data_IF_078445975398
#
_entry.id   IF_078445975398
#
_cell.length_a   1.000
_cell.length_b   1.000
_cell.length_c   1.000
_cell.angle_alpha   90.00
_cell.angle_beta   90.00
_cell.angle_gamma   90.00
#
_symmetry.space_group_name_H-M   'P 1'
#
loop_
_entity.id
_entity.type
_entity.pdbx_description
1 polymer ?
#
# COMPACT_ATOMS: atom_id res chain seq x y z
N UNK A 1 -4.97 -2.99 -0.33
CA UNK A 1 -4.29 -2.53 0.88
C UNK A 1 -3.37 -4.23 1.48
N UNK A 2 -2.70 -4.36 1.94
CA UNK A 2 -1.46 -4.80 2.40
C UNK A 2 -0.60 -4.90 3.13
N UNK A 3 0.37 -6.02 3.65
CA UNK A 3 1.53 -6.28 4.64
C UNK A 3 2.62 -5.84 3.60
N UNK A 4 3.34 -5.19 4.77
CA UNK A 4 4.59 -4.86 3.78
C UNK A 4 6.67 -5.36 4.30
N UNK A 5 7.13 -6.59 3.92
CA UNK A 5 8.03 -7.14 4.38
C UNK A 5 9.28 -7.19 3.71
N UNK A 6 9.00 -6.93 2.43
CA UNK A 6 10.28 -6.88 2.02
C UNK A 6 10.48 -6.18 0.63
N UNK A 7 11.31 -5.92 -0.10
CA UNK A 7 11.95 -4.86 -1.44
C UNK A 7 11.08 -5.49 -2.45
N UNK A 8 10.96 -7.59 -2.76
CA UNK A 8 10.18 -8.08 -3.67
C UNK A 8 8.97 -7.91 -3.21
N UNK A 9 8.16 -7.03 -2.51
CA UNK A 9 6.51 -7.14 -2.61
C UNK A 9 5.97 -6.50 -3.73
N UNK A 10 7.06 -5.65 -4.41
CA UNK A 10 6.96 -4.25 -5.27
C UNK A 10 6.73 -5.10 -6.55
N UNK A 11 7.69 -6.49 -6.85
CA UNK A 11 7.60 -7.09 -8.20
C UNK A 11 6.20 -8.56 -7.79
N UNK A 12 6.66 -8.94 -6.58
CA UNK A 12 5.12 -10.20 -6.37
C UNK A 12 3.83 -9.18 -6.80
N UNK A 13 3.72 -8.09 -6.21
CA UNK A 13 2.47 -7.49 -6.67
C UNK A 13 2.28 -7.12 -8.32
N UNK A 14 3.19 -7.12 -8.71
CA UNK A 14 3.15 -6.25 -10.39
C UNK A 14 2.64 -7.90 -10.91
N UNK A 15 3.44 -8.82 -10.60
CA UNK A 15 2.89 -10.14 -11.00
C UNK A 15 1.75 -10.63 -11.09
N UNK A 16 1.23 -10.37 -9.76
CA UNK A 16 0.25 -11.06 -9.13
C UNK A 16 -1.27 -10.24 -9.56
N UNK A 17 -0.96 -9.24 -9.50
CA UNK A 17 -2.36 -8.07 -10.04
C UNK A 17 -2.46 -8.14 -11.35
N UNK A 18 -3.58 -8.58 -11.91
CA UNK A 18 -4.01 -8.64 -13.07
C UNK A 18 -4.48 -7.65 -13.56
N UNK A 19 -4.70 -6.27 -13.27
CA UNK A 19 -4.65 -4.93 -14.05
C UNK A 19 -3.59 -4.01 -13.51
N UNK A 20 -3.59 -3.20 -14.03
CA UNK A 20 -2.92 -1.76 -13.98
C UNK A 20 -3.03 -1.17 -12.71
N UNK A 21 -2.03 -0.33 -12.22
CA UNK A 21 -2.38 -0.14 -10.55
C UNK A 21 -1.58 1.03 -10.27
N UNK A 22 -1.49 1.69 -9.15
CA UNK A 22 -0.16 3.39 -9.46
C UNK A 22 -0.33 2.61 -7.49
N UNK A 23 1.27 3.13 -7.51
CA UNK A 23 1.74 3.92 -5.93
C UNK A 23 1.87 4.90 -5.17
N UNK A 24 1.03 4.61 -4.23
CA UNK A 24 1.10 5.94 -3.32
C UNK A 24 2.73 6.43 -3.18
N UNK A 25 3.09 7.78 -3.56
CA UNK A 25 4.46 8.25 -2.95
C UNK A 25 4.53 9.34 -2.68
N UNK A 26 5.75 9.18 -1.58
CA UNK A 26 5.86 10.88 -1.11
C UNK A 26 5.74 12.04 -2.33
N UNK A 27 5.37 13.16 -2.29
CA UNK A 27 5.40 14.25 -2.81
C UNK A 27 6.94 14.10 -3.43
N UNK A 28 7.71 14.49 -2.38
CA UNK A 28 8.95 14.78 -2.60
C UNK A 28 10.13 13.98 -3.66
N UNK A 29 9.47 13.16 -3.58
CA UNK A 29 10.10 11.66 -4.66
C UNK A 29 9.91 12.61 -6.50
N UNK A 30 8.49 13.33 -6.77
CA UNK A 30 8.33 13.88 -7.46
C UNK A 30 8.83 15.25 -8.25
N UNK A 31 9.93 15.32 -7.05
CA UNK A 31 10.97 16.62 -7.45
C UNK A 31 11.84 16.40 -7.85
N UNK A 32 12.42 15.35 -7.83
CA UNK A 32 13.55 14.58 -8.48
C UNK A 32 13.67 14.77 -9.73
N UNK A 33 14.55 15.40 -10.45
CA UNK A 33 14.90 15.22 -12.00
C UNK A 33 14.29 13.95 -12.37
N UNK A 34 14.23 14.07 -13.75
CA UNK A 34 14.01 12.47 -14.44
C UNK A 34 13.24 11.82 -13.77
N UNK A 35 13.13 10.93 -12.80
CA UNK A 35 12.90 9.95 -11.20
C UNK A 35 10.97 10.64 -11.52
N UNK A 36 10.99 11.81 -10.79
CA UNK A 36 9.76 12.07 -10.67
C UNK A 36 9.06 12.36 -11.94
N UNK A 37 9.31 12.74 -13.23
CA UNK A 37 9.11 12.72 -14.50
C UNK A 37 8.72 11.18 -14.76
N UNK A 38 9.30 9.75 -14.20
CA UNK A 38 9.41 8.77 -14.97
C UNK A 38 7.61 8.59 -13.54
N UNK A 39 7.95 8.81 -12.52
CA UNK A 39 6.75 8.23 -11.67
C UNK A 39 5.42 9.05 -12.00
N UNK A 40 5.63 10.45 -12.47
CA UNK A 40 3.91 10.26 -12.84
C UNK A 40 3.77 9.91 -14.53
N UNK A 41 4.34 9.85 -15.34
CA UNK A 41 3.89 8.91 -16.54
C UNK A 41 3.88 7.53 -16.00
N UNK A 42 4.18 6.87 -15.40
CA UNK A 42 3.71 5.56 -14.60
C UNK A 42 2.47 5.49 -13.90
N UNK A 43 2.07 7.03 -13.85
CA UNK A 43 0.66 6.99 -13.36
C UNK A 43 0.63 7.30 -11.42
N UNK A 44 1.72 7.45 -11.12
CA UNK A 44 1.79 7.13 -9.50
C UNK A 44 1.57 8.31 -8.91
N UNK A 45 1.13 8.46 -7.52
CA UNK A 45 -0.22 9.56 -6.98
C UNK A 45 0.60 9.57 -5.98
N UNK A 46 1.54 11.40 -6.01
CA UNK A 46 1.96 11.89 -4.61
C UNK A 46 1.19 12.11 -3.29
N UNK A 47 1.39 12.02 -2.58
CA UNK A 47 1.17 12.19 -1.32
C UNK A 47 1.75 13.07 -0.41
N UNK A 48 1.33 13.97 -0.09
CA UNK A 48 2.32 14.90 0.94
C UNK A 48 1.74 14.39 2.47
N UNK A 49 2.72 13.79 3.29
CA UNK A 49 2.86 13.50 4.61
C UNK A 49 2.83 14.33 5.68
N UNK A 50 3.53 15.81 5.33
CA UNK A 50 3.99 16.80 6.28
C UNK A 50 2.63 17.65 7.03
N UNK A 51 1.75 17.15 7.03
CA UNK A 51 0.63 17.40 7.09
C UNK A 51 0.12 18.61 7.15
N UNK A 52 -1.48 19.38 8.14
CA UNK A 52 -1.89 20.27 7.47
C UNK A 52 -2.61 20.80 6.43
N UNK A 53 -2.78 21.91 5.61
CA UNK A 53 -3.61 22.19 4.73
C UNK A 53 -3.42 21.54 3.49
N UNK A 54 -2.26 21.38 2.81
CA UNK A 54 -1.38 21.00 1.88
C UNK A 54 -1.43 19.00 1.99
N UNK A 55 -1.28 18.66 3.40
CA UNK A 55 -1.67 17.21 3.05
C UNK A 55 -3.24 17.36 2.81
N UNK A 56 -3.50 17.58 3.16
CA UNK A 56 -5.57 17.40 3.02
C UNK A 56 -5.88 17.83 1.51
N UNK A 57 -5.59 18.48 0.94
CA UNK A 57 -4.93 18.74 -0.51
C UNK A 57 -4.94 17.73 -1.46
N UNK A 58 -3.78 17.53 -1.32
CA UNK A 58 -2.96 16.47 -2.04
C UNK A 58 -3.40 14.98 -1.82
N UNK A 59 -4.10 14.64 -0.27
CA UNK A 59 -4.90 13.41 -0.14
C UNK A 59 -6.55 13.77 -1.24
N UNK A 60 -7.15 14.51 -1.14
CA UNK A 60 -8.38 15.02 -2.26
C UNK A 60 -8.07 14.77 -3.50
N UNK A 61 -6.73 15.20 -4.12
CA UNK A 61 -6.48 14.95 -5.21
C UNK A 61 -6.18 13.49 -5.59
N UNK A 62 -5.59 12.74 -4.76
CA UNK A 62 -5.10 11.11 -4.66
C UNK A 62 -6.51 10.54 -4.62
N UNK A 63 -7.77 11.13 -3.97
CA UNK A 63 -9.18 10.30 -4.15
C UNK A 63 -10.08 10.68 -4.91
N UNK A 64 -9.43 11.88 -5.60
CA UNK A 64 -10.44 11.78 -6.60
C UNK A 64 -9.60 11.32 -8.03
N UNK A 65 -8.68 11.02 -8.24
CA UNK A 65 -8.17 9.74 -9.35
C UNK A 65 -8.43 8.47 -8.91
N UNK A 66 -8.42 7.98 -7.25
CA UNK A 66 -9.16 6.55 -7.13
C UNK A 66 -10.83 6.23 -7.51
N UNK A 67 -11.09 7.82 -7.34
CA UNK A 67 -12.41 7.45 -7.46
C UNK A 67 -13.30 7.38 -9.20
N UNK A 68 -12.03 8.25 -9.83
CA UNK A 68 -12.19 8.30 -11.32
C UNK A 68 -11.86 6.93 -12.09
N UNK A 69 -11.38 5.82 -11.35
CA UNK A 69 -11.04 4.39 -11.78
C UNK A 69 -9.63 3.67 -11.67
N UNK A 70 -8.81 4.71 -11.02
CA UNK A 70 -7.57 4.27 -10.72
C UNK A 70 -7.20 3.53 -9.72
N UNK A 71 -6.71 2.29 -9.93
CA UNK A 71 -6.37 1.15 -8.74
C UNK A 71 -4.97 1.46 -8.36
N UNK A 72 -5.24 1.49 -6.96
CA UNK A 72 -3.55 1.77 -6.09
C UNK A 72 -3.43 0.85 -4.95
N UNK A 73 -2.01 0.31 -4.67
CA UNK A 73 -1.93 -0.50 -3.89
C UNK A 73 -0.97 0.52 -2.76
N UNK A 74 -1.48 0.11 -1.89
CA UNK A 74 -0.85 0.67 -0.47
C UNK A 74 -0.54 0.09 0.49
N UNK A 75 0.48 0.61 1.12
CA UNK A 75 0.90 -0.79 2.50
C UNK A 75 0.76 0.42 3.71
N UNK A 76 -0.41 -0.22 4.71
CA UNK A 76 -1.11 0.34 5.30
C UNK A 76 -0.02 0.85 6.70
N UNK A 77 1.07 -0.33 6.76
CA UNK A 77 1.93 0.35 7.55
C UNK A 77 2.96 1.55 7.65
N UNK A 78 3.25 1.89 6.08
CA UNK A 78 3.99 2.75 5.89
C UNK A 78 5.66 2.47 5.90
N UNK A 79 6.00 1.58 5.62
CA UNK A 79 7.03 0.72 6.19
C UNK A 79 7.49 -0.66 5.98
N UNK A 80 8.31 -1.07 5.97
CA UNK A 80 8.61 -2.78 5.98
C UNK A 80 8.97 -2.82 7.50
N UNK A 81 7.94 -4.58 7.88
CA UNK A 81 8.28 -5.23 8.86
C UNK A 81 9.98 -5.21 8.94
N UNK A 82 10.04 -5.98 10.18
CA UNK A 82 11.86 -6.11 10.78
C UNK A 82 11.72 -7.62 11.03
N UNK A 83 10.68 -7.83 11.76
CA UNK A 83 10.15 -9.15 12.19
C UNK A 83 8.62 -10.37 11.75
N UNK A 84 8.44 -9.59 10.69
CA UNK A 84 7.20 -10.11 9.59
C UNK A 84 5.85 -10.35 10.58
N UNK A 85 6.01 -9.63 11.58
CA UNK A 85 4.76 -9.32 12.36
C UNK A 85 4.29 -7.78 11.75
N UNK A 86 2.70 -8.07 12.03
CA UNK A 86 1.97 -6.66 11.28
C UNK A 86 2.30 -5.12 12.08
N UNK A 87 2.70 -4.71 11.60
CA UNK A 87 3.14 -3.05 12.14
C UNK A 87 1.61 -2.29 12.37
N UNK A 88 1.71 -1.41 13.36
CA UNK A 88 0.71 -0.51 13.60
C UNK A 88 0.20 -0.06 12.03
N UNK A 89 -1.51 0.26 11.39
CA UNK A 89 -1.76 0.70 10.43
C UNK A 89 -2.07 2.24 10.47
N UNK A 90 -1.45 3.18 10.10
CA UNK A 90 -1.47 4.30 9.11
C UNK A 90 -2.83 4.90 8.99
N UNK A 91 -3.78 5.57 9.86
CA UNK A 91 -4.89 6.11 9.59
C UNK A 91 -5.30 6.95 8.53
N UNK A 92 -4.32 7.53 7.86
CA UNK A 92 -4.30 8.19 6.39
C UNK A 92 -4.76 7.46 5.26
N UNK A 93 -4.13 6.50 5.41
CA UNK A 93 -4.61 5.24 4.13
C UNK A 93 -6.32 5.39 3.97
N UNK A 94 -6.54 4.83 5.29
CA UNK A 94 -8.28 4.25 5.42
C UNK A 94 -9.15 5.80 4.94
N UNK A 95 -8.18 7.13 5.55
CA UNK A 95 -9.08 8.29 5.25
C UNK A 95 -9.01 8.30 3.74
N UNK A 96 -8.03 8.42 2.85
CA UNK A 96 -7.99 8.25 1.40
C UNK A 96 -8.97 7.30 0.80
N UNK A 97 -9.06 6.22 0.99
CA UNK A 97 -10.10 5.38 1.11
C UNK A 97 -11.65 6.21 1.14
N UNK A 98 -11.60 5.95 2.45
CA UNK A 98 -13.20 6.54 2.77
C UNK A 98 -13.43 7.81 1.96
N UNK A 99 -12.48 8.83 1.89
CA UNK A 99 -13.17 10.01 0.61
C UNK A 99 -12.88 9.71 -0.77
N UNK A 100 -12.45 8.42 -1.07
CA UNK A 100 -12.57 7.90 -2.55
C UNK A 100 -13.85 7.18 -2.82
N UNK A 101 -14.28 6.77 -1.94
CA UNK A 101 -15.74 6.02 -1.98
C UNK A 101 -15.96 4.66 -2.35
N UNK A 102 -14.12 4.09 -2.70
CA UNK A 102 -14.06 2.28 -3.50
C UNK A 102 -13.55 1.55 -2.14
N UNK A 103 -14.00 0.59 -2.44
CA UNK A 103 -13.65 -0.64 -1.91
C UNK A 103 -12.05 -0.99 -1.52
N UNK A 104 -11.77 -1.50 -0.60
CA UNK A 104 -10.46 -2.12 -0.06
C UNK A 104 -10.53 -3.62 -0.76
N UNK A 105 -9.51 -4.16 -1.14
CA UNK A 105 -9.02 -5.16 -1.57
C UNK A 105 -8.24 -5.56 -0.39
N UNK A 106 -7.81 -6.27 0.63
CA UNK A 106 -6.89 -6.69 1.50
C UNK A 106 -6.09 -7.73 0.94
N UNK A 107 -4.99 -7.56 1.10
CA UNK A 107 -3.62 -8.98 0.20
C UNK A 107 -2.64 -8.97 1.23
N UNK A 108 -2.42 -10.14 1.37
CA UNK A 108 -1.24 -10.74 2.44
C UNK A 108 -0.14 -11.28 1.34
N UNK A 109 1.25 -10.95 1.79
CA UNK A 109 2.50 -11.16 1.44
C UNK A 109 3.11 -12.09 1.91
N UNK A 110 3.35 -12.80 1.90
CA UNK A 110 3.89 -14.36 2.72
C UNK A 110 5.60 -14.13 1.73
N UNK A 111 6.70 -14.98 2.65
CA UNK A 111 8.10 -15.37 2.29
C UNK A 111 9.01 -14.10 1.42
N UNK A 112 8.53 -12.98 1.01
CA UNK A 112 9.23 -11.77 0.51
C UNK A 112 10.60 -11.55 2.08
N UNK A 113 10.31 -11.66 2.95
CA UNK A 113 11.03 -11.04 4.08
C UNK A 113 12.28 -12.30 4.05
N UNK A 114 11.81 -13.46 3.41
CA UNK A 114 13.31 -14.80 4.07
C UNK A 114 13.83 -14.40 2.72
N UNK A 115 13.35 -13.82 1.52
CA UNK A 115 13.86 -14.30 0.40
C UNK A 115 14.72 -12.85 0.52
N UNK A 116 15.01 -11.31 1.23
CA UNK A 116 15.64 -10.41 1.17
C UNK A 116 14.73 -9.34 2.47
N UNK A 117 15.55 -9.75 3.62
CA UNK A 117 15.41 -9.41 4.81
C UNK A 117 15.55 -7.60 4.80
N UNK A 118 14.96 -6.24 5.76
CA UNK A 118 15.11 -5.13 5.37
C UNK A 118 16.77 -4.99 6.17
N UNK A 119 17.55 -4.01 5.19
CA UNK A 119 18.50 -3.60 5.18
C UNK A 119 19.75 -4.35 4.88
N UNK A 120 19.68 -5.99 4.63
CA UNK A 120 20.74 -7.11 4.20
C UNK A 120 20.43 -6.87 2.36
N UNK A 121 21.51 -6.69 2.03
CA UNK A 121 22.08 -6.84 -0.20
C UNK A 121 21.88 -8.61 0.18
N UNK A 122 22.12 -9.78 0.74
CA UNK A 122 22.00 -10.81 0.53
C UNK A 122 20.53 -11.45 -0.28
N UNK A 123 20.60 -11.97 -0.87
CA UNK A 123 19.37 -12.61 -1.39
C UNK A 123 19.07 -14.39 -1.35
N UNK A 124 18.10 -14.52 -0.49
CA UNK A 124 18.18 -16.43 -0.41
C UNK A 124 16.94 -16.70 -1.81
N UNK A 125 17.25 -18.10 -1.92
CA UNK A 125 15.96 -18.54 -2.34
C UNK A 125 15.00 -18.71 -2.25
N UNK A 126 13.88 -18.44 -2.70
CA UNK A 126 12.59 -19.03 -1.93
C UNK A 126 11.37 -18.45 -2.86
N UNK A 127 10.42 -18.91 -2.32
CA UNK A 127 9.16 -18.67 -2.77
C UNK A 127 8.01 -17.07 -2.15
N UNK A 128 7.55 -16.61 -3.20
CA UNK A 128 6.57 -15.21 -2.32
C UNK A 128 4.93 -15.71 -2.98
N UNK A 129 4.65 -16.03 -1.87
CA UNK A 129 2.92 -16.24 -2.07
C UNK A 129 2.05 -15.00 -1.97
N UNK A 130 0.76 -14.18 -2.84
CA UNK A 130 0.13 -12.76 -2.88
C UNK A 130 -1.21 -13.58 -2.41
N UNK A 131 -1.90 -13.39 -1.16
CA UNK A 131 -3.13 -13.99 -1.00
C UNK A 131 -4.50 -12.80 -1.01
N UNK A 132 -5.59 -12.36 -2.20
CA UNK A 132 -6.22 -11.80 -2.06
C UNK A 132 -7.05 -12.06 -1.32
N UNK A 133 -7.84 -11.11 -0.53
CA UNK A 133 -9.38 -11.34 0.32
C UNK A 133 -10.51 -10.63 -0.39
N UNK A 134 -11.27 -11.30 -0.13
CA UNK A 134 -12.47 -10.23 -0.44
C UNK A 134 -12.95 -8.73 -0.41
N UNK A 135 -13.31 -8.31 -1.59
CA UNK A 135 -13.51 -6.41 -0.83
C UNK A 135 -13.88 -6.13 0.40
N UNK A 136 -13.48 -5.20 1.18
CA UNK A 136 -14.17 -4.51 2.43
C UNK A 136 -15.18 -3.27 1.35
N UNK A 137 -16.72 -3.22 1.75
CA UNK A 137 -16.98 -1.65 1.37
C UNK A 137 -16.42 -0.92 2.47
N UNK A 138 -16.49 0.36 1.81
CA UNK A 138 -15.38 2.04 2.78
C UNK A 138 -17.16 2.62 3.00
N UNK A 139 -17.01 3.00 4.19
CA UNK A 139 -18.11 3.69 4.96
C UNK A 139 -17.52 4.89 5.25
N UNK A 140 -17.52 5.96 5.02
CA UNK A 140 -16.94 7.28 5.43
C UNK A 140 -17.21 7.62 6.49
N UNK A 141 -16.22 7.67 7.27
CA UNK A 141 -16.39 8.07 8.81
C UNK A 141 -16.22 7.21 10.14
N UNK A 142 -16.10 5.84 9.33
CA UNK A 142 -15.84 4.48 9.91
C UNK A 142 -14.39 3.57 9.66
N UNK A 143 -13.43 4.95 9.22
CA UNK A 143 -11.54 4.39 9.47
C UNK A 143 -11.41 3.66 10.21
N UNK A 144 -11.69 3.86 11.67
CA UNK A 144 -11.01 3.35 13.02
C UNK A 144 -11.42 1.44 12.55
N UNK A 145 -13.08 1.65 12.34
CA UNK A 145 -13.85 -0.31 12.11
C UNK A 145 -13.10 -0.70 10.40
N UNK A 146 -12.80 0.11 9.47
CA UNK A 146 -12.21 -0.53 8.33
C UNK A 146 -11.25 -1.36 8.83
N UNK A 147 -10.28 -0.33 9.45
CA UNK A 147 -8.69 -0.97 9.98
C UNK A 147 -8.48 -1.95 10.55
N UNK A 148 -9.43 -2.15 11.37
CA UNK A 148 -9.47 -3.36 12.12
C UNK A 148 -10.22 -4.19 11.30
N UNK A 149 -10.83 -4.51 10.39
CA UNK A 149 -11.65 -5.08 9.33
C UNK A 149 -10.52 -6.10 8.45
N UNK A 150 -9.46 -4.32 7.53
CA UNK A 150 -8.74 -5.11 6.83
C UNK A 150 -7.47 -5.49 8.00
N UNK A 151 -7.09 -4.85 8.66
CA UNK A 151 -5.92 -5.87 9.73
C UNK A 151 -6.48 -7.66 10.16
N UNK A 152 -7.59 -7.73 10.18
CA UNK A 152 -8.13 -9.08 10.39
C UNK A 152 -7.63 -9.65 9.43
N UNK A 153 -8.09 -9.27 8.02
CA UNK A 153 -8.46 -10.00 6.74
C UNK A 153 -6.96 -10.27 6.47
N UNK A 154 -5.57 -9.38 7.04
CA UNK A 154 -4.33 -9.67 6.46
C UNK A 154 -4.03 -10.51 7.04
N UNK A 155 -4.88 -10.57 8.64
CA UNK A 155 -3.38 -11.42 9.66
C UNK A 155 -3.85 -12.58 9.64
N UNK A 156 -5.78 -13.05 9.25
CA UNK A 156 -5.76 -14.53 9.08
C UNK A 156 -5.09 -14.86 7.65
N UNK A 157 -4.37 -14.35 7.06
CA UNK A 157 -3.58 -15.32 5.83
C UNK A 157 -2.13 -14.97 6.13
N UNK A 158 -1.69 -14.29 7.27
CA UNK A 158 -0.17 -14.01 7.95
C UNK A 158 0.78 -15.44 8.07
N UNK A 159 1.57 -15.40 7.60
CA UNK A 159 2.42 -16.66 7.95
C UNK A 159 3.63 -15.75 8.77
N UNK A 160 4.09 -16.19 9.56
CA UNK A 160 5.34 -15.64 10.73
C UNK A 160 5.93 -17.05 10.54
N UNK A 161 7.23 -16.12 10.14
CA UNK A 161 8.63 -17.49 10.08
C UNK A 161 9.27 -17.21 10.67
#
# INVERSE_FOLDING_TARGET
MGNHQGNFDIFALTLAVPRLFSWVAKEELFKVPVFGAAMRRAGYIPLDRSGGRKALKSMKQAAERIASGASVVIFPEGTRTQDGLLLPFKRGAFMLAGMAGVPIVPFTINGSRAINPRNQLELRPGTISVTFGAPIEVKRGAEGELMEQVREAIAAKLEVD
#
